data_IF_920716033374
#
_entry.id   IF_920716033374
#
_cell.length_a   1.000
_cell.length_b   1.000
_cell.length_c   1.000
_cell.angle_alpha   90.00
_cell.angle_beta   90.00
_cell.angle_gamma   90.00
#
_symmetry.space_group_name_H-M   'P 1'
#
loop_
_entity.id
_entity.type
_entity.pdbx_description
1 polymer ?
#
# COMPACT_ATOMS: atom_id res chain seq x y z
N UNK A 1 0.25 14.27 0.23
CA UNK A 1 -0.70 13.63 0.72
C UNK A 1 -0.51 12.34 -0.24
N UNK A 2 -0.30 11.09 -0.29
CA UNK A 2 -0.34 9.77 -1.56
C UNK A 2 -1.57 9.51 -1.40
N UNK A 3 -2.38 8.96 -2.38
CA UNK A 3 -3.71 8.55 -2.90
C UNK A 3 -3.84 7.12 -3.48
N UNK A 4 -4.38 5.64 -2.84
CA UNK A 4 -4.22 4.85 -3.57
C UNK A 4 -5.54 4.67 -3.54
N UNK A 5 -6.16 3.54 -4.40
CA UNK A 5 -7.36 2.87 -5.18
C UNK A 5 -6.91 1.55 -4.83
N UNK A 6 -8.07 0.79 -3.93
CA UNK A 6 -8.33 -0.29 -4.23
C UNK A 6 -8.71 -1.18 -5.21
N UNK A 7 -9.19 -0.06 -5.48
CA UNK A 7 -10.09 -0.66 -7.21
C UNK A 7 -8.87 -1.30 -8.38
N UNK A 8 -7.76 -0.66 -7.95
CA UNK A 8 -6.49 -0.79 -9.09
C UNK A 8 -5.78 -1.88 -8.20
N UNK A 9 -6.20 -2.36 -7.39
CA UNK A 9 -5.12 -2.84 -6.54
C UNK A 9 -6.05 -4.70 -6.68
N UNK A 10 -6.05 -4.82 -8.02
CA UNK A 10 -6.82 -6.15 -7.98
C UNK A 10 -5.84 -7.63 -8.09
N UNK A 11 -4.52 -7.75 -8.39
CA UNK A 11 -3.87 -8.30 -8.43
C UNK A 11 -2.63 -8.29 -7.46
N UNK A 12 -1.69 -9.04 -6.97
CA UNK A 12 -0.83 -8.40 -6.44
C UNK A 12 0.10 -8.21 -7.29
N UNK A 13 0.51 -7.99 -8.31
CA UNK A 13 1.59 -7.95 -9.59
C UNK A 13 0.33 -6.10 -9.71
N UNK A 14 -0.61 -6.05 -9.70
CA UNK A 14 -0.98 -4.59 -9.91
C UNK A 14 -1.34 -3.76 -8.71
N UNK A 15 -1.19 -4.10 -7.59
CA UNK A 15 -1.08 -3.88 -6.24
C UNK A 15 0.11 -3.13 -6.12
N UNK A 16 0.79 -4.06 -6.36
CA UNK A 16 2.24 -3.19 -6.30
C UNK A 16 2.91 -2.54 -7.13
N UNK A 17 2.62 -2.35 -8.57
CA UNK A 17 2.75 -1.48 -9.25
C UNK A 17 2.01 0.05 -9.32
N UNK A 18 0.60 -0.37 -8.92
CA UNK A 18 0.19 0.89 -8.23
C UNK A 18 0.64 1.62 -7.06
N UNK A 19 1.05 1.21 -6.02
CA UNK A 19 1.80 1.40 -4.89
C UNK A 19 3.12 2.56 -5.32
N UNK A 20 3.72 1.70 -6.45
CA UNK A 20 4.93 1.87 -7.18
C UNK A 20 4.92 3.64 -7.37
N UNK A 21 3.94 3.34 -8.58
CA UNK A 21 3.19 4.48 -9.46
C UNK A 21 2.82 5.59 -8.22
N UNK A 22 2.03 5.78 -7.58
CA UNK A 22 1.23 6.58 -6.39
C UNK A 22 2.56 7.20 -5.53
N UNK A 23 3.37 6.43 -5.36
CA UNK A 23 4.02 6.41 -3.82
C UNK A 23 5.46 7.15 -4.01
N UNK A 24 5.81 6.83 -5.96
CA UNK A 24 7.02 7.08 -6.41
C UNK A 24 8.39 6.36 -5.51
N UNK A 25 7.83 4.96 -5.56
CA UNK A 25 8.79 4.14 -4.88
C UNK A 25 10.18 3.64 -6.41
N UNK A 26 11.51 3.77 -5.88
CA UNK A 26 12.02 3.80 -6.94
C UNK A 26 11.94 2.02 -7.39
N UNK A 27 12.32 2.28 -9.00
CA UNK A 27 12.64 1.26 -9.93
C UNK A 27 13.02 0.26 -9.78
N UNK A 28 14.04 -0.38 -8.38
CA UNK A 28 14.42 -1.12 -8.14
C UNK A 28 13.54 -2.24 -7.23
N UNK A 29 12.11 -1.34 -7.17
CA UNK A 29 11.04 -1.46 -6.01
C UNK A 29 10.79 -3.27 -6.13
N UNK A 30 11.06 -4.13 -5.36
CA UNK A 30 11.26 -5.83 -5.07
C UNK A 30 9.43 -6.02 -5.71
N UNK A 31 8.02 -5.25 -5.63
CA UNK A 31 7.11 -5.86 -5.43
C UNK A 31 6.85 -6.92 -4.51
N UNK A 32 7.24 -6.98 -3.42
CA UNK A 32 6.84 -7.98 -2.09
C UNK A 32 7.04 -6.90 -1.12
N UNK A 33 6.10 -8.42 0.25
CA UNK A 33 5.63 -7.23 1.51
C UNK A 33 6.81 -6.64 1.95
N UNK A 34 8.04 -7.48 2.17
CA UNK A 34 9.46 -6.99 2.75
C UNK A 34 9.91 -5.47 1.97
N UNK A 35 9.87 -5.29 0.58
CA UNK A 35 10.04 -4.17 0.18
C UNK A 35 8.93 -3.00 0.15
N UNK A 36 7.77 -3.45 0.19
CA UNK A 36 6.76 -2.18 0.54
C UNK A 36 7.39 -2.24 1.95
N UNK A 37 7.25 -2.83 3.07
CA UNK A 37 7.72 -2.41 4.28
C UNK A 37 8.89 -1.35 4.37
N UNK A 38 9.68 -1.86 3.75
CA UNK A 38 11.03 -0.90 3.64
C UNK A 38 10.96 0.72 3.05
N UNK A 39 10.27 0.19 1.97
CA UNK A 39 10.05 1.97 1.23
C UNK A 39 9.08 2.50 2.34
N UNK A 40 8.17 2.01 2.60
CA UNK A 40 7.17 2.77 3.94
C UNK A 40 7.98 3.40 4.91
N UNK A 41 9.11 2.76 5.38
CA UNK A 41 9.83 3.40 6.75
C UNK A 41 10.26 4.41 6.05
N UNK A 42 10.34 4.83 4.91
CA UNK A 42 11.73 5.74 4.33
C UNK A 42 10.31 6.68 3.92
N UNK A 43 9.40 6.73 3.78
CA UNK A 43 8.29 8.31 3.59
C UNK A 43 7.61 8.81 4.95
N UNK A 44 7.84 9.97 4.64
CA UNK A 44 6.49 10.19 5.83
C UNK A 44 5.31 11.50 4.53
N UNK A 45 4.90 11.74 5.80
CA UNK A 45 3.77 12.32 4.83
C UNK A 45 2.33 11.29 5.55
N UNK A 46 1.35 11.72 4.83
CA UNK A 46 -0.21 11.18 4.34
C UNK A 46 -0.50 9.91 3.43
N UNK A 47 -1.18 8.49 3.77
CA UNK A 47 -1.39 8.08 2.76
C UNK A 47 -2.84 7.67 3.08
N UNK A 48 -3.47 7.83 1.67
CA UNK A 48 -5.32 7.43 1.66
C UNK A 48 -5.48 6.45 1.23
N UNK A 49 -5.78 5.26 1.22
CA UNK A 49 -6.42 3.99 0.82
C UNK A 49 -7.79 4.44 0.80
N UNK A 50 -8.15 4.46 -0.35
CA UNK A 50 -9.74 4.24 -0.75
C UNK A 50 -9.80 2.86 -1.35
N UNK A 51 -11.16 2.53 -1.25
CA UNK A 51 -11.59 1.34 -1.83
C UNK A 51 -11.57 0.10 -1.00
N UNK A 52 -10.85 -0.09 -0.18
CA UNK A 52 -10.17 -1.03 0.54
C UNK A 52 -11.15 -2.44 0.75
N UNK A 53 -12.30 -2.21 0.33
CA UNK A 53 -13.41 -3.07 0.26
C UNK A 53 -13.31 -3.94 -0.57
N UNK A 54 -12.62 -2.99 -2.12
CA UNK A 54 -12.64 -3.68 -3.32
C UNK A 54 -11.20 -4.72 -3.63
N UNK A 55 -10.38 -4.14 -2.80
CA UNK A 55 -8.80 -5.21 -2.67
C UNK A 55 -9.38 -5.65 -1.97
N UNK A 56 -9.68 -5.72 -0.66
CA UNK A 56 -10.57 -7.44 -0.13
C UNK A 56 -10.82 -8.83 -0.75
N UNK A 57 -11.64 -7.90 -1.72
CA UNK A 57 -12.61 -8.71 -2.63
C UNK A 57 -11.49 -9.69 -3.77
N UNK A 58 -10.62 -8.36 -4.11
CA UNK A 58 -9.84 -9.31 -5.34
C UNK A 58 -8.56 -10.31 -4.84
N UNK A 59 -8.33 -9.60 -3.64
CA UNK A 59 -6.73 -10.36 -3.16
C UNK A 59 -7.31 -11.15 -1.82
N UNK A 60 -7.87 -12.08 -1.45
CA UNK A 60 -8.23 -12.48 -0.07
C UNK A 60 -7.15 -12.90 0.40
N UNK A 61 -6.77 -12.81 1.77
CA UNK A 61 -5.81 -12.92 2.46
C UNK A 61 -4.30 -11.92 2.06
N UNK A 62 -4.22 -11.92 0.90
CA UNK A 62 -3.31 -10.70 0.43
C UNK A 62 -3.42 -9.56 1.01
N UNK A 63 -4.66 -9.04 0.84
CA UNK A 63 -5.03 -7.50 1.20
C UNK A 63 -5.02 -7.34 2.38
N UNK A 64 -4.98 -8.18 3.53
CA UNK A 64 -4.75 -8.50 5.14
C UNK A 64 -3.64 -8.05 5.11
N UNK A 65 -2.85 -8.95 4.31
CA UNK A 65 -0.75 -8.90 4.47
C UNK A 65 -0.73 -7.17 4.16
N UNK A 66 -1.14 -6.81 3.42
CA UNK A 66 -0.81 -5.11 2.66
C UNK A 66 -1.17 -4.24 3.83
N UNK A 67 -2.35 -4.62 3.99
CA UNK A 67 -3.07 -3.69 5.35
C UNK A 67 -2.18 -3.84 6.73
N UNK A 68 -1.68 -4.95 7.11
CA UNK A 68 -1.04 -5.56 8.22
C UNK A 68 0.53 -4.39 8.33
N UNK A 69 0.99 -4.76 6.91
CA UNK A 69 2.05 -3.85 6.61
C UNK A 69 2.38 -2.47 6.47
N UNK A 70 0.72 -1.82 5.94
CA UNK A 70 0.78 -0.61 6.65
C UNK A 70 0.87 -0.07 7.91
N UNK A 71 0.24 -1.16 8.56
CA UNK A 71 -0.16 -0.22 10.29
C UNK A 71 0.74 -0.51 10.90
N UNK A 72 1.85 -1.36 10.74
CA UNK A 72 2.89 -1.45 11.56
C UNK A 72 4.69 -0.75 10.86
N UNK A 73 4.27 0.06 9.64
CA UNK A 73 5.16 1.05 8.87
C UNK A 73 4.61 2.38 9.32
N UNK A 74 3.21 2.56 9.83
CA UNK A 74 2.51 3.74 10.60
C UNK A 74 3.43 4.22 11.66
N UNK A 75 3.77 5.69 11.36
CA UNK A 75 4.05 5.78 12.75
C UNK A 75 3.63 7.88 12.81
N UNK A 76 4.67 8.69 13.71
CA UNK A 76 4.24 9.48 14.22
C UNK A 76 4.38 10.67 12.74
N UNK A 77 5.48 10.10 11.85
CA UNK A 77 6.02 10.72 10.29
C UNK A 77 5.62 10.29 9.64
N UNK A 78 4.32 9.42 9.13
CA UNK A 78 3.81 8.63 8.44
C UNK A 78 2.06 8.39 9.10
N UNK A 79 1.66 8.80 8.75
CA UNK A 79 -0.17 8.83 8.74
C UNK A 79 -0.58 7.72 7.66
N UNK A 80 -1.35 6.85 7.99
CA UNK A 80 -2.24 5.90 7.08
C UNK A 80 -3.78 6.13 7.74
N UNK A 81 -4.74 6.34 6.24
CA UNK A 81 -5.88 6.12 6.42
C UNK A 81 -6.53 5.16 5.72
N UNK A 82 -7.61 4.32 6.20
CA UNK A 82 -8.35 3.35 5.57
C UNK A 82 -9.42 2.83 5.33
N UNK A 83 -10.16 3.81 3.70
CA UNK A 83 -11.27 4.01 3.79
C UNK A 83 -11.77 2.85 2.77
N UNK A 84 -13.17 2.34 3.21
CA UNK A 84 -13.90 1.33 2.56
C UNK A 84 -14.47 1.20 0.98
#
# INVERSE_FOLDING_TARGET
MYILDGAMMNTKANAHQHMQDEMGFPAYYGKNLDALYDCLTDLTGEIRLYHAAEMRRSLPGYAEKILRVFSDAQSDMLRIEIVD
#
